data_IF_550309587131
#
_entry.id   IF_550309587131
#
_cell.length_a   1.000
_cell.length_b   1.000
_cell.length_c   1.000
_cell.angle_alpha   90.00
_cell.angle_beta   90.00
_cell.angle_gamma   90.00
#
_symmetry.space_group_name_H-M   'P 1'
#
loop_
_entity.id
_entity.type
_entity.pdbx_description
1 polymer ?
#
# COMPACT_ATOMS: atom_id res chain seq x y z
N UNK A 1 -14.39 0.98 1.91
CA UNK A 1 -13.75 2.29 0.67
C UNK A 1 -14.53 2.08 0.13
N UNK A 2 -14.66 2.69 -1.07
CA UNK A 2 -15.57 3.33 -1.73
C UNK A 2 -15.48 3.60 -3.49
N UNK A 3 -16.38 3.10 -4.19
CA UNK A 3 -15.57 2.80 -5.75
C UNK A 3 -16.53 3.41 -6.26
N UNK A 4 -15.91 4.30 -7.71
CA UNK A 4 -16.90 5.03 -8.45
C UNK A 4 -16.40 4.47 -9.69
N UNK A 5 -17.25 4.57 -11.01
CA UNK A 5 -17.35 4.19 -12.49
C UNK A 5 -17.04 5.93 -12.60
N UNK A 6 -16.18 6.57 -13.59
CA UNK A 6 -15.65 7.62 -14.32
C UNK A 6 -16.71 7.44 -15.74
N UNK A 7 -17.47 7.78 -15.56
CA UNK A 7 -18.17 8.27 -17.21
C UNK A 7 -18.08 9.38 -17.96
N UNK A 8 -18.65 10.02 -19.01
CA UNK A 8 -18.96 11.45 -19.79
C UNK A 8 -20.02 11.01 -19.82
N UNK A 9 -20.85 12.57 -19.56
CA UNK A 9 -22.28 12.95 -20.57
C UNK A 9 -22.61 12.52 -21.72
N UNK A 10 -21.72 13.17 -22.57
CA UNK A 10 -21.65 13.54 -23.97
C UNK A 10 -22.01 12.16 -24.28
N UNK A 11 -21.13 10.70 -23.86
CA UNK A 11 -20.46 9.48 -24.70
C UNK A 11 -22.40 9.04 -24.61
N UNK A 12 -22.91 8.47 -25.80
CA UNK A 12 -24.49 7.96 -25.58
C UNK A 12 -23.95 6.52 -25.22
N UNK A 13 -23.09 5.81 -25.31
CA UNK A 13 -23.01 4.61 -25.23
C UNK A 13 -22.69 4.39 -23.65
N UNK A 14 -22.47 5.67 -22.68
CA UNK A 14 -21.86 5.61 -21.20
C UNK A 14 -21.01 4.27 -20.97
N UNK A 15 -20.19 4.10 -21.68
CA UNK A 15 -18.82 3.50 -21.73
C UNK A 15 -18.44 4.19 -20.26
N UNK A 16 -17.61 2.89 -19.83
CA UNK A 16 -16.98 3.17 -18.20
C UNK A 16 -15.27 3.51 -18.19
N UNK A 17 -15.00 4.56 -18.54
CA UNK A 17 -14.03 5.33 -18.73
C UNK A 17 -12.85 4.88 -17.83
N UNK A 18 -13.09 5.21 -16.40
CA UNK A 18 -12.04 4.67 -15.39
C UNK A 18 -13.22 4.26 -14.10
N UNK A 19 -12.06 4.03 -13.26
CA UNK A 19 -12.45 3.69 -12.20
C UNK A 19 -11.91 4.26 -10.49
N UNK A 20 -12.84 5.11 -9.67
CA UNK A 20 -11.80 6.13 -8.70
C UNK A 20 -11.90 5.07 -7.43
N UNK A 21 -11.57 4.86 -7.00
CA UNK A 21 -11.00 4.49 -5.58
C UNK A 21 -10.63 5.01 -4.57
N UNK A 22 -11.58 5.35 -2.99
CA UNK A 22 -11.50 6.12 -2.27
C UNK A 22 -11.12 5.27 -0.96
N UNK A 23 -10.07 4.87 -0.46
CA UNK A 23 -9.65 4.66 0.98
C UNK A 23 -10.17 5.89 2.14
N UNK A 24 -11.07 5.62 2.51
CA UNK A 24 -11.71 6.45 3.57
C UNK A 24 -10.78 7.28 5.29
N UNK A 25 -10.58 5.81 5.45
CA UNK A 25 -9.80 6.13 6.91
C UNK A 25 -8.11 6.79 6.49
N UNK A 26 -7.56 6.49 5.29
CA UNK A 26 -6.36 7.50 4.84
C UNK A 26 -6.07 8.29 4.16
N UNK A 27 -8.01 8.62 3.65
CA UNK A 27 -8.17 9.65 2.75
C UNK A 27 -7.18 10.05 1.36
N UNK A 28 -7.44 8.58 0.90
CA UNK A 28 -6.56 8.03 -0.14
C UNK A 28 -7.44 8.11 -1.44
N UNK A 29 -7.19 8.15 -2.99
CA UNK A 29 -7.04 7.81 -3.83
C UNK A 29 -6.57 7.41 -4.77
N UNK A 30 -7.49 6.20 -5.66
CA UNK A 30 -6.51 5.29 -6.86
C UNK A 30 -7.29 5.83 -7.90
N UNK A 31 -6.90 5.49 -9.29
CA UNK A 31 -7.60 5.56 -10.17
C UNK A 31 -7.18 4.11 -11.52
N UNK A 32 -7.91 3.09 -11.32
CA UNK A 32 -7.98 2.23 -12.34
C UNK A 32 -8.68 2.19 -13.89
N UNK A 33 -7.68 2.28 -14.76
CA UNK A 33 -8.20 2.37 -16.05
C UNK A 33 -8.17 1.14 -17.09
N UNK A 34 -9.08 0.65 -18.15
CA UNK A 34 -9.57 0.06 -18.67
C UNK A 34 -8.39 -0.78 -19.40
N UNK A 35 -8.07 -2.31 -19.46
CA UNK A 35 -6.71 -2.34 -20.40
C UNK A 35 -6.65 -1.99 -22.06
N UNK A 36 -8.02 -1.62 -22.66
CA UNK A 36 -8.35 -0.84 -23.70
C UNK A 36 -8.43 0.70 -23.52
N UNK A 37 -8.48 1.33 -22.87
CA UNK A 37 -8.40 2.36 -22.51
C UNK A 37 -7.96 3.26 -23.37
N UNK A 38 -8.84 4.32 -23.96
CA UNK A 38 -8.68 5.08 -24.97
C UNK A 38 -7.91 6.46 -24.95
N UNK A 39 -6.85 6.87 -24.78
CA UNK A 39 -6.13 8.59 -24.84
C UNK A 39 -6.93 9.56 -25.19
N UNK A 40 -7.87 9.49 -26.28
CA UNK A 40 -8.67 10.47 -26.61
C UNK A 40 -10.30 10.91 -25.87
N UNK A 41 -10.79 9.81 -25.10
CA UNK A 41 -11.52 9.39 -24.11
C UNK A 41 -11.52 9.25 -22.71
N UNK A 42 -10.39 9.58 -22.46
CA UNK A 42 -9.74 9.95 -21.30
C UNK A 42 -9.64 11.13 -20.49
N UNK A 43 -9.91 11.56 -19.57
CA UNK A 43 -9.32 12.55 -18.82
C UNK A 43 -8.12 13.04 -19.26
N UNK A 44 -7.41 14.91 -19.70
CA UNK A 44 -6.06 14.97 -19.80
C UNK A 44 -4.87 14.46 -18.52
N UNK A 45 -5.31 14.44 -17.43
CA UNK A 45 -4.36 14.05 -16.52
C UNK A 45 -4.24 12.60 -16.74
N UNK A 46 -5.02 11.65 -16.62
CA UNK A 46 -4.83 10.40 -16.98
C UNK A 46 -4.57 9.79 -18.19
N UNK A 47 -4.78 10.54 -19.40
CA UNK A 47 -4.36 10.77 -20.72
C UNK A 47 -2.58 10.62 -20.82
N UNK A 48 -2.43 11.22 -20.31
CA UNK A 48 -0.73 11.36 -20.06
C UNK A 48 0.15 9.98 -19.29
N UNK A 49 -0.97 9.92 -18.17
CA UNK A 49 -0.32 8.71 -17.61
C UNK A 49 -0.26 7.57 -18.54
N UNK A 50 -1.44 7.24 -19.13
CA UNK A 50 -2.09 6.20 -20.17
C UNK A 50 -0.77 6.07 -21.37
N UNK A 51 -0.53 7.30 -21.85
CA UNK A 51 0.89 7.25 -22.72
C UNK A 51 1.84 6.57 -22.01
N UNK A 52 2.04 6.82 -20.47
CA UNK A 52 3.21 5.81 -19.99
C UNK A 52 2.80 4.62 -19.75
N UNK A 53 1.98 4.07 -20.32
CA UNK A 53 1.34 2.50 -20.56
C UNK A 53 0.72 2.52 -18.93
N UNK A 54 0.96 3.48 -17.96
CA UNK A 54 -0.21 3.57 -16.79
C UNK A 54 -1.45 3.32 -17.05
N UNK A 55 -2.29 1.92 -16.11
CA UNK A 55 -3.22 1.67 -16.41
C UNK A 55 -3.82 1.49 -14.56
N UNK A 56 -2.65 1.75 -13.52
CA UNK A 56 -2.68 1.69 -12.45
C UNK A 56 -2.36 3.65 -11.99
N UNK A 57 -3.25 4.34 -11.85
CA UNK A 57 -2.93 5.97 -11.34
C UNK A 57 -2.23 6.00 -9.96
N UNK A 58 -1.80 6.34 -9.59
CA UNK A 58 -0.87 6.46 -8.29
C UNK A 58 -1.85 7.30 -7.43
N UNK A 59 -1.82 7.15 -5.78
CA UNK A 59 -2.61 8.12 -4.85
C UNK A 59 -2.17 10.07 -4.99
N UNK A 60 -1.16 10.24 -5.52
CA UNK A 60 -0.64 11.26 -5.88
C UNK A 60 -1.87 12.37 -7.45
N UNK A 61 -2.12 11.37 -8.83
CA UNK A 61 -2.19 11.92 -9.70
C UNK A 61 -3.47 11.75 -9.33
N UNK A 62 -4.06 10.83 -8.87
CA UNK A 62 -5.11 10.45 -8.74
C UNK A 62 -5.93 11.72 -7.67
N UNK A 63 -5.54 12.05 -6.38
CA UNK A 63 -5.75 13.11 -5.79
C UNK A 63 -5.79 14.47 -6.96
N UNK A 64 -4.73 14.60 -7.63
CA UNK A 64 -4.57 15.96 -8.57
C UNK A 64 -5.99 15.85 -9.42
N UNK A 65 -6.80 14.54 -9.97
CA UNK A 65 -7.34 14.47 -10.92
C UNK A 65 -8.38 15.03 -10.00
N UNK A 66 -8.79 14.46 -8.32
CA UNK A 66 -9.96 15.28 -7.68
C UNK A 66 -9.94 16.32 -7.52
N UNK A 67 -8.55 16.92 -7.40
CA UNK A 67 -8.48 18.48 -7.12
C UNK A 67 -9.08 19.37 -7.91
N UNK A 68 -8.92 18.91 -9.56
CA UNK A 68 -9.32 19.45 -10.83
C UNK A 68 -11.16 19.84 -10.32
N UNK A 69 -11.73 19.02 -9.64
CA UNK A 69 -13.39 18.78 -9.73
C UNK A 69 -13.54 19.60 -9.02
N UNK A 70 -12.90 19.99 -7.71
CA UNK A 70 -13.61 20.47 -6.26
C UNK A 70 -12.80 21.78 -6.58
N UNK A 71 -13.76 22.31 -5.26
CA UNK A 71 -13.43 23.25 -4.68
C UNK A 71 -11.65 23.79 -4.22
N UNK A 72 -10.78 25.31 -5.21
CA UNK A 72 -9.32 25.16 -4.30
C UNK A 72 -9.46 25.68 -3.32
N UNK A 73 -8.43 24.93 -2.49
CA UNK A 73 -8.13 24.95 -1.00
C UNK A 73 -7.86 26.42 -0.54
N UNK A 74 -7.13 27.03 -1.95
CA UNK A 74 -6.87 28.60 -1.79
C UNK A 74 -7.70 29.55 -1.98
N UNK A 75 -9.49 29.49 -2.46
CA UNK A 75 -10.32 30.16 -2.62
C UNK A 75 -10.82 31.46 -1.57
N UNK A 76 -10.67 32.24 -1.94
CA UNK A 76 -11.04 33.26 -1.26
C UNK A 76 -12.81 32.96 -0.42
N UNK A 77 -12.70 33.07 0.84
CA UNK A 77 -14.24 32.53 1.72
C UNK A 77 -14.49 31.34 1.45
N UNK A 78 -13.38 30.37 1.36
CA UNK A 78 -13.95 28.88 1.96
C UNK A 78 -14.11 28.33 3.02
N UNK A 79 -14.16 29.19 4.15
CA UNK A 79 -14.51 28.65 5.07
C UNK A 79 -16.17 28.57 5.33
N UNK A 80 -16.41 30.16 4.49
CA UNK A 80 -17.91 30.51 4.29
C UNK A 80 -18.87 29.18 3.43
N UNK A 81 -18.08 28.80 2.29
CA UNK A 81 -18.58 27.90 1.07
C UNK A 81 -18.90 26.42 2.15
N UNK A 82 -17.69 26.24 2.95
CA UNK A 82 -17.60 24.95 3.54
C UNK A 82 -19.00 24.64 4.64
N UNK A 83 -18.80 25.52 5.37
CA UNK A 83 -19.81 25.94 6.47
C UNK A 83 -21.77 25.63 5.81
N UNK A 84 -21.62 26.30 4.60
CA UNK A 84 -22.44 26.69 3.89
C UNK A 84 -23.50 25.51 3.24
N UNK A 85 -22.41 24.10 2.66
CA UNK A 85 -22.38 22.90 3.10
C UNK A 85 -22.32 22.40 3.59
N UNK A 86 -22.38 22.54 5.06
CA UNK A 86 -22.09 21.45 6.19
C UNK A 86 -21.07 20.54 6.19
N UNK A 87 -19.78 21.49 5.67
CA UNK A 87 -18.63 20.67 6.17
C UNK A 87 -17.69 21.84 7.26
N UNK A 88 -16.97 20.69 8.37
CA UNK A 88 -16.73 21.95 9.57
C UNK A 88 -15.13 22.35 8.92
N UNK A 89 -14.68 21.30 8.13
CA UNK A 89 -12.96 21.31 7.67
C UNK A 89 -13.35 20.78 6.10
N UNK A 90 -11.69 21.01 5.08
CA UNK A 90 -11.56 20.86 4.50
C UNK A 90 -11.70 19.68 3.70
N UNK A 91 -12.53 19.19 3.17
CA UNK A 91 -12.76 17.18 2.89
C UNK A 91 -13.17 17.12 0.99
N UNK A 92 -11.98 17.03 0.54
CA UNK A 92 -11.76 16.37 -0.78
C UNK A 92 -13.20 15.43 -1.47
N UNK A 93 -13.09 14.39 -0.45
CA UNK A 93 -14.28 13.41 -0.97
C UNK A 93 -15.42 13.39 -0.96
N UNK A 94 -15.66 14.31 0.11
CA UNK A 94 -16.75 15.08 0.42
C UNK A 94 -17.55 16.03 -0.42
N UNK A 95 -16.48 17.23 -0.84
CA UNK A 95 -16.52 17.90 -1.75
C UNK A 95 -16.68 17.25 -3.34
N UNK A 96 -15.96 16.28 -3.86
CA UNK A 96 -16.46 15.80 -5.10
C UNK A 96 -17.50 14.73 -4.88
N UNK A 97 -18.06 14.43 -4.14
CA UNK A 97 -19.11 13.14 -3.56
C UNK A 97 -20.46 14.49 -3.87
N UNK A 98 -20.37 15.40 -3.56
CA UNK A 98 -21.61 16.42 -3.48
C UNK A 98 -21.93 16.97 -4.94
N UNK A 99 -21.35 16.80 -5.77
CA UNK A 99 -21.32 17.49 -7.43
C UNK A 99 -21.45 15.84 -7.84
N UNK A 100 -21.33 14.58 -7.17
CA UNK A 100 -20.74 13.45 -8.00
C UNK A 100 -19.58 13.60 -9.29
N UNK A 101 -18.78 14.49 -8.42
CA UNK A 101 -17.48 14.48 -9.69
C UNK A 101 -17.60 15.36 -10.81
N UNK A 102 -18.76 16.40 -10.99
CA UNK A 102 -18.91 17.00 -12.30
C UNK A 102 -18.48 18.45 -11.85
N UNK A 103 -17.81 19.27 -12.66
CA UNK A 103 -17.44 20.21 -12.67
C UNK A 103 -17.72 21.24 -13.70
N UNK A 104 -16.98 22.04 -13.92
CA UNK A 104 -17.74 22.78 -15.06
C UNK A 104 -16.45 23.14 -16.33
N UNK A 105 -15.35 22.32 -16.02
CA UNK A 105 -14.21 21.96 -17.06
C UNK A 105 -14.03 21.48 -18.04
N UNK A 106 -15.33 20.12 -17.70
CA UNK A 106 -15.49 19.01 -18.44
C UNK A 106 -16.79 18.31 -17.77
N UNK A 107 -16.87 17.20 -19.17
CA UNK A 107 -18.09 16.63 -18.93
C UNK A 107 -18.45 15.51 -18.38
N UNK A 108 -17.46 14.83 -17.27
CA UNK A 108 -17.02 13.69 -16.51
C UNK A 108 -17.66 13.67 -15.18
N UNK A 109 -18.35 12.36 -14.94
CA UNK A 109 -19.04 11.98 -13.54
C UNK A 109 -19.11 11.06 -13.03
N UNK A 110 -19.38 10.62 -11.55
CA UNK A 110 -19.02 9.63 -11.07
C UNK A 110 -20.30 8.91 -10.73
N UNK A 111 -20.72 7.72 -10.82
CA UNK A 111 -21.58 6.74 -10.27
C UNK A 111 -20.84 5.58 -9.14
N UNK A 112 -21.48 5.58 -8.43
CA UNK A 112 -21.24 4.37 -7.44
C UNK A 112 -21.04 2.94 -7.78
N UNK A 113 -20.13 2.01 -7.46
CA UNK A 113 -20.46 0.93 -7.65
C UNK A 113 -19.36 0.04 -6.59
N UNK A 114 -20.84 -1.27 -6.96
CA UNK A 114 -19.90 -2.39 -5.37
C UNK A 114 -18.55 -3.19 -5.92
N UNK A 115 -17.95 -3.45 -5.23
CA UNK A 115 -16.84 -4.51 -5.63
C UNK A 115 -16.84 -5.32 -6.19
N UNK A 116 -18.17 -6.23 -6.01
CA UNK A 116 -18.55 -7.08 -6.48
C UNK A 116 -18.29 -7.05 -8.07
N UNK A 117 -18.28 -5.60 -8.46
CA UNK A 117 -19.19 -5.10 -9.52
C UNK A 117 -17.83 -4.70 -10.99
N UNK A 118 -16.99 -4.76 -10.01
CA UNK A 118 -15.60 -4.82 -10.32
C UNK A 118 -15.35 -5.32 -11.96
N UNK A 119 -14.71 -4.59 -13.39
CA UNK A 119 -13.99 -5.42 -14.16
C UNK A 119 -13.23 -6.46 -13.72
N UNK A 120 -13.46 -7.37 -14.55
CA UNK A 120 -12.05 -8.81 -14.35
C UNK A 120 -10.84 -8.59 -14.47
N UNK A 121 -10.49 -6.98 -15.28
CA UNK A 121 -8.75 -6.74 -15.65
C UNK A 121 -8.91 -5.95 -14.06
N UNK A 122 -9.66 -5.67 -13.55
CA UNK A 122 -9.13 -4.71 -12.08
C UNK A 122 -9.11 -6.02 -11.03
N UNK A 123 -10.16 -6.54 -11.06
CA UNK A 123 -9.83 -7.90 -10.02
C UNK A 123 -8.40 -8.75 -10.49
N UNK A 124 -8.35 -8.77 -11.87
CA UNK A 124 -6.46 -9.58 -12.45
C UNK A 124 -5.87 -8.59 -11.57
N UNK A 125 -5.68 -7.31 -11.85
CA UNK A 125 -4.85 -6.61 -11.28
C UNK A 125 -4.71 -6.38 -9.54
N UNK A 126 -5.60 -6.52 -8.89
CA UNK A 126 -5.74 -6.89 -7.56
C UNK A 126 -4.89 -7.96 -6.78
N UNK A 127 -5.12 -8.72 -7.41
CA UNK A 127 -4.16 -10.36 -7.13
C UNK A 127 -2.76 -9.57 -7.20
N UNK A 128 -2.01 -8.86 -7.69
CA UNK A 128 -0.84 -8.64 -7.44
C UNK A 128 -0.51 -7.35 -6.80
N UNK A 129 -1.63 -6.97 -5.96
CA UNK A 129 -1.70 -6.05 -4.71
C UNK A 129 -0.35 -6.08 -3.81
N UNK A 130 0.31 -5.38 -3.37
CA UNK A 130 1.14 -5.91 -2.09
C UNK A 130 0.48 -6.09 -0.72
N UNK A 131 0.64 -7.56 -0.20
CA UNK A 131 0.30 -7.74 1.09
C UNK A 131 1.13 -7.29 1.96
N UNK A 132 2.41 -7.17 2.32
CA UNK A 132 3.35 -7.25 2.83
C UNK A 132 4.74 -6.96 2.18
N UNK A 133 5.50 -6.71 3.06
CA UNK A 133 7.43 -5.70 3.09
C UNK A 133 7.97 -6.54 4.29
N UNK A 134 9.18 -6.78 3.59
CA UNK A 134 9.92 -7.61 4.84
C UNK A 134 11.30 -6.84 4.05
N UNK A 135 11.65 -5.69 5.19
CA UNK A 135 13.18 -5.13 4.67
C UNK A 135 14.06 -6.10 5.63
N UNK A 136 15.34 -6.56 4.53
CA UNK A 136 16.08 -7.50 4.64
C UNK A 136 17.58 -6.67 4.94
N UNK A 137 18.76 -7.43 5.10
CA UNK A 137 19.69 -7.02 4.87
C UNK A 137 20.21 -6.76 3.59
N UNK A 138 21.25 -6.03 3.77
CA UNK A 138 21.90 -5.23 2.55
C UNK A 138 20.58 -4.64 1.72
N UNK A 139 20.27 -3.87 2.13
CA UNK A 139 18.76 -2.90 1.01
C UNK A 139 18.14 -4.10 0.27
N UNK A 140 17.44 -5.18 0.77
CA UNK A 140 16.78 -6.18 -0.19
C UNK A 140 15.53 -6.42 0.76
N UNK A 141 14.71 -6.24 -0.69
CA UNK A 141 13.07 -6.34 -0.33
C UNK A 141 12.62 -7.95 -0.24
N UNK A 142 11.86 -8.20 0.85
CA UNK A 142 10.71 -9.64 0.27
C UNK A 142 9.88 -9.23 0.27
N UNK A 143 8.96 -9.42 -0.47
CA UNK A 143 7.74 -8.52 -1.14
C UNK A 143 6.53 -9.84 -0.69
N UNK A 144 5.42 -10.06 -0.84
CA UNK A 144 4.68 -10.87 -0.34
C UNK A 144 3.39 -10.00 -1.06
N UNK A 145 2.26 -10.92 -1.96
CA UNK A 145 1.45 -9.99 -2.73
C UNK A 145 0.37 -11.51 -2.58
N UNK A 146 -1.28 -10.49 -2.79
CA UNK A 146 -2.44 -10.91 -2.73
C UNK A 146 -3.06 -12.39 -3.56
N UNK A 147 -1.62 -12.36 -4.72
CA UNK A 147 -1.43 -13.83 -5.37
C UNK A 147 -0.64 -15.31 -4.74
N UNK A 148 -1.29 -15.00 -3.57
CA UNK A 148 0.10 -15.61 -2.86
C UNK A 148 2.04 -15.81 -3.01
N UNK A 149 2.10 -14.90 -4.33
CA UNK A 149 3.83 -15.16 -4.71
C UNK A 149 4.46 -14.66 -3.89
N UNK A 150 5.66 -14.43 -3.63
CA UNK A 150 6.78 -13.99 -2.68
C UNK A 150 7.88 -13.56 -4.14
N UNK A 151 8.23 -12.11 -3.74
CA UNK A 151 9.37 -11.54 -4.49
C UNK A 151 10.65 -11.04 -3.85
N UNK A 152 11.85 -11.54 -4.27
CA UNK A 152 12.71 -11.05 -3.61
C UNK A 152 13.58 -9.81 -4.31
N UNK A 153 13.98 -8.77 -3.89
CA UNK A 153 14.77 -7.42 -4.61
C UNK A 153 15.56 -7.12 -3.89
N UNK A 154 16.97 -6.92 -4.59
CA UNK A 154 17.28 -5.57 -4.39
C UNK A 154 16.92 -4.13 -4.55
N UNK A 155 17.27 -3.10 -3.71
CA UNK A 155 16.64 -1.70 -4.07
C UNK A 155 17.12 -0.89 -4.40
N UNK A 156 18.05 -0.71 -5.16
CA UNK A 156 19.04 -0.66 -6.31
C UNK A 156 19.14 -1.03 -7.88
N UNK A 157 18.38 -2.61 -7.58
CA UNK A 157 17.88 -3.06 -9.10
C UNK A 157 16.09 -2.22 -9.36
N UNK A 158 15.31 -2.43 -8.60
CA UNK A 158 14.43 -1.66 -8.56
C UNK A 158 14.36 0.11 -9.17
N UNK A 159 15.20 0.91 -8.72
CA UNK A 159 14.82 2.37 -8.27
C UNK A 159 16.54 2.56 -9.58
N UNK A 160 17.36 1.86 -9.74
CA UNK A 160 18.35 2.37 -11.07
C UNK A 160 19.18 3.49 -10.22
N UNK A 161 19.56 4.60 -11.25
CA UNK A 161 20.01 6.03 -10.85
C UNK A 161 19.11 6.91 -10.42
N UNK A 162 18.10 6.84 -10.21
CA UNK A 162 17.01 7.29 -9.80
C UNK A 162 17.37 8.24 -8.47
N UNK A 163 17.81 9.25 -8.43
CA UNK A 163 18.71 10.18 -7.10
C UNK A 163 17.56 10.17 -6.37
N UNK A 164 15.98 10.14 -6.48
CA UNK A 164 15.07 10.29 -5.41
C UNK A 164 15.39 9.57 -3.78
N UNK A 165 16.00 8.20 -4.72
CA UNK A 165 15.95 6.93 -3.85
C UNK A 165 17.48 7.32 -2.82
N UNK A 166 18.08 8.14 -3.27
CA UNK A 166 19.52 8.15 -2.51
C UNK A 166 19.64 8.50 -0.79
N UNK A 167 18.18 8.85 -0.30
CA UNK A 167 17.85 9.01 1.31
C UNK A 167 17.65 7.91 1.28
N UNK A 168 17.32 6.70 0.86
CA UNK A 168 16.63 5.72 1.36
C UNK A 168 17.86 4.31 0.97
N UNK A 169 18.60 4.69 -0.24
CA UNK A 169 19.54 3.68 -0.47
C UNK A 169 21.29 4.41 0.39
N UNK A 170 21.48 5.16 0.78
CA UNK A 170 22.48 5.35 1.70
C UNK A 170 21.89 5.46 3.61
N UNK A 171 20.63 5.12 3.87
CA UNK A 171 20.42 4.99 5.38
C UNK A 171 19.71 3.92 5.79
N UNK A 172 20.12 3.26 6.78
CA UNK A 172 19.31 1.49 6.48
C UNK A 172 18.52 2.02 7.89
N UNK A 173 17.86 3.22 8.33
CA UNK A 173 17.05 3.03 9.49
C UNK A 173 15.59 3.71 8.26
N UNK A 174 16.27 4.48 7.38
CA UNK A 174 15.49 5.21 6.30
C UNK A 174 14.27 3.88 5.67
N UNK A 175 15.87 2.71 4.89
CA UNK A 175 15.35 1.83 4.40
C UNK A 175 14.35 0.89 5.19
N UNK A 176 14.76 0.81 6.47
CA UNK A 176 13.70 -0.22 7.12
C UNK A 176 12.55 0.56 7.54
N UNK A 177 11.76 1.69 7.08
CA UNK A 177 10.97 2.42 7.45
C UNK A 177 9.61 2.51 6.39
N UNK A 178 10.19 1.42 5.30
CA UNK A 178 9.50 1.11 4.13
C UNK A 178 7.97 0.24 4.72
N UNK A 179 7.33 1.03 4.31
CA UNK A 179 5.41 0.15 4.25
C UNK A 179 4.90 0.29 2.87
N UNK A 180 3.56 -0.91 2.90
CA UNK A 180 2.61 -1.32 2.14
C UNK A 180 1.94 0.58 1.86
N UNK A 181 1.79 0.79 0.53
CA UNK A 181 0.97 1.72 0.50
C UNK A 181 -0.31 1.44 0.87
N UNK A 182 -1.27 2.37 0.70
CA UNK A 182 -2.67 2.01 1.53
C UNK A 182 -3.57 1.52 0.53
N UNK A 183 -3.98 0.84 0.51
CA UNK A 183 -4.74 -0.43 -0.70
C UNK A 183 -3.91 -1.49 -1.55
N UNK A 184 -2.59 -1.44 -1.02
CA UNK A 184 -1.74 -2.59 -1.80
C UNK A 184 -1.13 -1.75 -2.98
N UNK A 185 -1.42 -0.79 -3.44
CA UNK A 185 -0.67 -0.07 -4.50
C UNK A 185 0.77 -0.23 -5.50
N UNK A 186 1.58 -0.40 -3.57
CA UNK A 186 2.69 -0.24 -3.84
C UNK A 186 3.47 -0.47 -2.02
N UNK A 187 4.91 0.13 -2.44
CA UNK A 187 5.35 0.53 -1.18
C UNK A 187 6.19 1.95 -0.81
N UNK A 188 6.71 2.27 0.17
CA UNK A 188 6.78 3.72 0.15
C UNK A 188 7.39 4.12 1.38
N UNK A 189 8.37 4.95 1.17
CA UNK A 189 9.21 5.27 2.23
C UNK A 189 8.54 6.67 2.72
N UNK A 190 7.72 7.11 4.20
CA UNK A 190 7.85 8.16 4.49
C UNK A 190 6.42 8.65 4.07
N UNK A 191 6.09 10.12 3.71
CA UNK A 191 4.93 10.69 3.24
C UNK A 191 5.08 11.18 1.89
N UNK A 192 6.13 11.31 0.98
CA UNK A 192 6.36 11.89 -0.06
C UNK A 192 5.98 10.29 -1.01
N UNK A 193 5.23 10.86 -1.83
CA UNK A 193 4.59 10.11 -3.44
C UNK A 193 5.88 9.97 -4.15
N UNK A 194 7.19 10.99 -3.85
CA UNK A 194 8.52 10.72 -4.75
C UNK A 194 8.95 9.03 -4.14
N UNK A 195 8.90 8.88 -2.95
CA UNK A 195 9.70 7.70 -2.64
C UNK A 195 8.92 6.52 -2.26
N UNK A 196 8.10 5.97 -3.62
CA UNK A 196 7.14 5.08 -3.66
C UNK A 196 7.57 4.20 -4.99
N UNK A 197 7.26 2.83 -4.80
CA UNK A 197 7.54 1.97 -6.18
C UNK A 197 6.65 1.22 -6.14
N UNK A 198 6.00 1.22 -7.37
CA UNK A 198 4.24 0.60 -7.81
C UNK A 198 5.07 -0.83 -7.54
N UNK A 199 3.27 -1.15 -7.61
CA UNK A 199 3.41 -3.36 -7.00
C UNK A 199 3.70 -3.98 -8.28
N UNK A 200 2.98 -3.06 -9.45
CA UNK A 200 3.85 -3.81 -10.59
C UNK A 200 4.90 -3.85 -11.06
N UNK A 201 5.89 -2.87 -10.63
CA UNK A 201 7.28 -2.56 -10.87
C UNK A 201 8.14 -3.66 -9.75
N UNK A 202 7.39 -4.03 -8.64
CA UNK A 202 8.21 -4.59 -7.62
C UNK A 202 7.52 -6.12 -8.28
N UNK A 203 6.33 -6.62 -9.03
CA UNK A 203 5.77 -8.11 -9.19
C UNK A 203 6.47 -8.47 -10.43
N UNK A 204 7.05 -7.24 -11.09
CA UNK A 204 8.15 -7.60 -12.62
C UNK A 204 9.99 -7.68 -12.19
N UNK A 205 9.92 -6.98 -11.68
CA UNK A 205 11.34 -7.17 -11.67
C UNK A 205 12.15 -7.77 -10.55
N UNK A 206 11.08 -8.38 -9.39
CA UNK A 206 11.36 -8.88 -8.54
C UNK A 206 11.70 -10.34 -8.86
N UNK A 207 13.00 -11.10 -8.03
CA UNK A 207 12.79 -12.74 -8.05
C UNK A 207 12.17 -13.27 -7.41
N UNK A 208 11.27 -14.30 -8.06
CA UNK A 208 10.08 -14.86 -7.44
C UNK A 208 10.88 -15.65 -6.79
N UNK A 209 10.39 -16.35 -5.46
CA UNK A 209 10.96 -16.87 -4.28
C UNK A 209 10.05 -18.31 -4.55
N UNK A 210 10.76 -19.86 -4.41
CA UNK A 210 9.88 -20.76 -3.75
C UNK A 210 9.17 -21.00 -3.24
N UNK A 211 8.19 -20.00 -2.30
CA UNK A 211 7.82 -19.52 -1.01
C UNK A 211 6.62 -18.99 -1.12
N UNK A 212 5.34 -19.15 -0.80
CA UNK A 212 4.32 -18.87 -0.19
C UNK A 212 4.08 -17.37 0.79
N UNK A 213 3.23 -16.70 0.49
CA UNK A 213 2.72 -15.68 1.53
C UNK A 213 2.07 -16.77 2.87
N UNK A 214 1.78 -17.32 2.45
CA UNK A 214 0.91 -18.19 3.45
C UNK A 214 1.67 -19.11 4.32
N UNK A 215 2.69 -19.53 3.34
CA UNK A 215 4.55 -20.62 3.93
C UNK A 215 4.72 -19.62 4.94
N UNK A 216 5.11 -18.42 5.12
CA UNK A 216 6.26 -17.10 5.41
C UNK A 216 5.13 -17.38 6.70
N UNK A 217 3.86 -16.75 6.46
CA UNK A 217 2.91 -16.74 7.92
C UNK A 217 2.86 -17.92 8.83
N UNK A 218 2.88 -18.71 8.05
CA UNK A 218 2.99 -20.10 8.71
C UNK A 218 4.36 -20.56 9.67
N UNK A 219 5.22 -20.06 9.04
CA UNK A 219 6.47 -20.49 9.55
C UNK A 219 7.00 -19.40 10.98
N UNK A 220 6.14 -17.89 10.43
CA UNK A 220 6.37 -17.01 11.32
C UNK A 220 5.42 -17.30 12.89
N UNK A 221 4.55 -17.87 12.50
CA UNK A 221 3.56 -18.21 13.49
C UNK A 221 3.98 -19.47 14.53
N UNK A 222 4.51 -20.38 13.76
CA UNK A 222 4.65 -21.93 14.51
C UNK A 222 5.78 -21.51 15.18
N UNK A 223 6.79 -21.14 14.71
CA UNK A 223 8.25 -20.97 15.14
C UNK A 223 9.16 -19.58 15.95
N UNK A 224 7.61 -18.80 15.94
CA UNK A 224 8.11 -17.85 17.33
C UNK A 224 7.14 -17.60 18.24
N UNK A 225 7.78 -17.72 19.42
CA UNK A 225 7.33 -17.90 20.73
C UNK A 225 7.64 -17.33 21.86
N UNK A 226 6.43 -17.13 22.54
CA UNK A 226 6.60 -15.74 23.65
C UNK A 226 7.63 -16.33 25.16
N UNK A 227 7.67 -15.24 25.95
CA UNK A 227 8.65 -16.30 27.00
C UNK A 227 7.34 -16.89 28.34
N UNK A 228 6.53 -17.14 28.27
CA UNK A 228 5.19 -17.97 28.62
C UNK A 228 5.43 -19.10 28.04
N UNK A 229 5.44 -19.59 26.36
CA UNK A 229 6.10 -21.06 26.16
C UNK A 229 6.99 -21.43 26.16
N UNK A 230 7.98 -20.23 26.19
CA UNK A 230 9.42 -20.77 26.47
C UNK A 230 9.50 -21.22 27.46
N UNK A 231 8.83 -20.87 28.54
CA UNK A 231 8.96 -21.25 30.59
C UNK A 231 8.81 -22.55 30.18
N UNK A 232 7.19 -22.55 29.60
CA UNK A 232 6.66 -24.16 29.49
C UNK A 232 7.42 -25.13 28.77
N UNK A 233 8.22 -25.02 27.42
CA UNK A 233 8.78 -25.64 27.22
C UNK A 233 10.31 -26.33 27.24
N UNK A 234 10.56 -25.44 28.43
CA UNK A 234 11.97 -25.40 29.10
C UNK A 234 11.60 -26.09 30.60
N UNK A 235 10.05 -26.66 30.57
CA UNK A 235 9.58 -26.82 31.98
C UNK A 235 10.19 -26.00 33.34
N UNK A 236 10.17 -24.51 33.31
CA UNK A 236 10.58 -23.44 33.74
C UNK A 236 9.51 -22.34 34.48
N UNK A 237 10.52 -21.39 35.57
CA UNK A 237 9.29 -20.41 35.31
C UNK A 237 9.66 -19.07 34.43
N UNK A 238 9.23 -18.32 34.23
CA UNK A 238 9.50 -16.89 33.53
C UNK A 238 10.41 -16.04 34.02
N UNK A 239 10.52 -16.74 35.08
CA UNK A 239 11.90 -15.51 35.64
C UNK A 239 13.59 -16.29 35.50
N UNK A 240 13.38 -17.77 34.86
CA UNK A 240 14.53 -18.13 34.83
C UNK A 240 14.62 -17.97 32.86
N UNK A 241 13.77 -17.68 32.05
CA UNK A 241 13.68 -17.38 31.20
C UNK A 241 14.03 -15.68 31.23
N UNK A 242 13.51 -15.12 32.13
CA UNK A 242 14.69 -13.74 32.04
C UNK A 242 15.83 -13.39 32.23
N UNK A 243 16.22 -14.62 33.42
CA UNK A 243 17.85 -14.65 33.84
C UNK A 243 18.32 -15.40 33.09
N UNK A 244 18.21 -15.70 32.16
CA UNK A 244 18.59 -16.90 30.61
C UNK A 244 18.80 -15.51 29.62
N UNK A 245 18.08 -14.69 29.64
CA UNK A 245 18.55 -13.68 28.73
C UNK A 245 19.39 -12.84 28.58
N UNK A 246 19.26 -12.18 30.62
CA UNK A 246 20.49 -11.49 30.99
C UNK A 246 21.39 -11.67 31.16
N UNK A 247 21.89 -13.42 31.22
CA UNK A 247 22.87 -13.68 30.98
C UNK A 247 23.45 -14.22 29.38
N UNK A 248 23.08 -13.76 28.42
CA UNK A 248 23.22 -13.70 27.32
C UNK A 248 23.13 -15.51 26.72
N UNK A 249 22.43 -15.85 27.29
CA UNK A 249 22.48 -17.54 27.33
C UNK A 249 20.83 -17.38 25.91
N UNK A 250 20.01 -16.94 26.52
CA UNK A 250 19.24 -16.85 25.53
C UNK A 250 18.71 -15.28 24.59
N UNK A 251 18.98 -15.45 23.74
CA UNK A 251 18.51 -14.33 22.33
C UNK A 251 17.06 -13.96 22.78
N UNK A 252 16.13 -13.03 22.30
CA UNK A 252 15.56 -12.61 22.11
C UNK A 252 15.22 -11.96 20.40
N UNK A 253 14.01 -12.66 19.88
CA UNK A 253 14.33 -12.35 18.24
C UNK A 253 13.27 -11.08 17.88
N UNK A 254 12.47 -10.38 19.20
CA UNK A 254 12.29 -8.83 19.86
C UNK A 254 11.49 -8.83 20.74
N UNK A 255 11.46 -7.65 21.25
CA UNK A 255 11.60 -7.30 22.63
C UNK A 255 10.86 -6.02 22.63
N UNK A 256 9.91 -5.77 23.47
CA UNK A 256 9.09 -4.22 23.89
C UNK A 256 9.10 -4.56 25.43
N UNK A 257 8.66 -3.35 25.83
CA UNK A 257 8.57 -3.02 27.52
C UNK A 257 8.24 -4.19 27.77
N UNK A 258 7.27 -5.24 27.81
CA UNK A 258 6.33 -6.25 28.54
C UNK A 258 6.83 -7.59 27.91
N UNK A 259 7.46 -7.64 27.01
CA UNK A 259 6.97 -8.98 26.13
C UNK A 259 8.79 -9.16 25.45
N UNK A 260 8.63 -10.39 25.36
CA UNK A 260 9.85 -11.08 24.46
C UNK A 260 9.44 -11.98 23.35
N UNK A 261 10.18 -12.45 22.03
CA UNK A 261 9.71 -13.34 21.58
C UNK A 261 11.07 -14.16 21.12
N UNK A 262 10.91 -15.06 20.98
CA UNK A 262 11.99 -16.18 21.00
C UNK A 262 11.83 -17.28 19.80
N UNK A 263 12.68 -17.47 18.76
CA UNK A 263 13.07 -18.85 18.09
C UNK A 263 12.74 -19.45 18.89
N UNK A 264 11.62 -20.60 18.90
CA UNK A 264 11.09 -21.95 19.02
C UNK A 264 12.64 -23.04 19.16
N UNK A 265 13.15 -22.77 17.75
CA UNK A 265 14.50 -23.87 17.86
C UNK A 265 15.82 -23.28 18.68
N UNK A 266 16.07 -22.01 19.00
CA UNK A 266 16.80 -21.49 20.01
C UNK A 266 16.60 -22.46 21.85
N UNK A 267 15.15 -22.26 21.83
CA UNK A 267 14.90 -23.12 23.15
C UNK A 267 15.10 -24.45 22.83
N UNK A 268 14.27 -25.12 22.06
CA UNK A 268 14.41 -26.56 22.29
C UNK A 268 15.94 -27.22 21.89
N UNK A 269 16.94 -26.39 21.43
CA UNK A 269 18.42 -26.37 21.52
C UNK A 269 19.30 -26.36 23.25
N UNK A 270 18.16 -25.38 23.88
CA UNK A 270 18.61 -25.53 25.02
C UNK A 270 18.48 -26.80 25.83
N UNK A 271 17.63 -27.80 25.46
CA UNK A 271 17.07 -28.96 26.14
C UNK A 271 17.91 -30.38 26.06
N UNK A 272 19.01 -29.99 25.12
CA UNK A 272 19.85 -30.90 24.46
C UNK A 272 21.41 -30.56 24.54
N UNK A 273 21.96 -29.31 25.63
CA UNK A 273 22.86 -28.35 25.80
C UNK A 273 22.91 -28.43 27.28
#
# INVERSE_FOLDING_TARGET
MKIFVIRNEEDKTRKNLAYLIYYEKDKRFYIELPDDADIWETPLILSSRLKRGEKTINAYWSKIWVQQRIIPQDRQNLGRILKDNGLDSYDEFKLLAMTDGRCAQDYYYLTPVAEKDLPDYIKKRNTIKVKDVFPLKNYTLLISFYDDSVRKCKLEDLVGSDRHFAPVLNNEKIFRSVKVETGGYGICWGESESLCIPRETLHKAGKKIPLTSSELQSMISDHIIDSAQAAEELGCSKQNIDDLVRRGKLTAVKEGQRYRLFMKSDIEQRRWK
#
